data_IF_147078588131
#
_entry.id   IF_147078588131
#
_cell.length_a   1.000
_cell.length_b   1.000
_cell.length_c   1.000
_cell.angle_alpha   90.00
_cell.angle_beta   90.00
_cell.angle_gamma   90.00
#
_symmetry.space_group_name_H-M   'P 1'
#
loop_
_entity.id
_entity.type
_entity.pdbx_description
1 polymer ?
#
# COMPACT_ATOMS: atom_id res chain seq x y z
N UNK A 1 -0.65 21.39 -78.31
CA UNK A 1 -2.41 21.45 -77.64
C UNK A 1 -2.69 20.09 -78.03
N UNK A 2 -2.72 19.08 -77.04
CA UNK A 2 -3.90 19.16 -76.09
C UNK A 2 -4.93 19.06 -76.76
N UNK A 3 -6.00 17.53 -76.26
CA UNK A 3 -6.19 16.66 -75.42
C UNK A 3 -6.90 15.57 -75.89
N UNK A 4 -6.77 14.00 -75.58
CA UNK A 4 -7.13 13.25 -74.34
C UNK A 4 -8.52 12.61 -74.62
N UNK A 5 -8.32 12.05 -75.20
CA UNK A 5 -9.88 10.81 -75.06
C UNK A 5 -9.54 10.15 -73.47
N UNK A 6 -11.41 10.74 -73.36
CA UNK A 6 -11.57 10.77 -71.72
C UNK A 6 -11.87 8.76 -72.02
N UNK A 7 -11.50 7.66 -71.51
CA UNK A 7 -11.50 6.48 -70.62
C UNK A 7 -12.71 6.06 -70.65
N UNK A 8 -12.99 4.63 -71.31
CA UNK A 8 -13.79 3.82 -71.07
C UNK A 8 -14.24 3.06 -69.58
N UNK A 9 -15.39 2.60 -69.40
CA UNK A 9 -15.90 1.11 -68.84
C UNK A 9 -15.36 1.36 -67.37
N UNK A 10 -15.70 2.17 -66.37
CA UNK A 10 -15.63 1.65 -64.93
C UNK A 10 -17.01 1.20 -64.59
N UNK A 11 -17.18 -0.15 -63.81
CA UNK A 11 -18.07 -0.98 -62.84
C UNK A 11 -18.03 -2.58 -63.35
N UNK A 12 -17.52 -3.29 -63.34
CA UNK A 12 -17.12 -4.35 -62.71
C UNK A 12 -15.71 -4.54 -61.49
N UNK A 13 -16.07 -5.66 -60.95
CA UNK A 13 -14.53 -5.71 -59.79
C UNK A 13 -13.70 -5.05 -59.23
N UNK A 14 -14.07 -4.89 -58.02
CA UNK A 14 -13.30 -5.17 -57.00
C UNK A 14 -13.87 -5.18 -55.02
N UNK A 15 -14.16 -6.59 -54.98
CA UNK A 15 -14.56 -7.23 -54.24
C UNK A 15 -12.98 -7.61 -53.81
N UNK A 16 -12.08 -7.10 -52.17
CA UNK A 16 -11.35 -7.39 -51.68
C UNK A 16 -10.55 -6.04 -50.76
N UNK A 17 -10.95 -6.66 -49.32
CA UNK A 17 -10.11 -5.60 -48.50
C UNK A 17 -10.70 -4.49 -47.88
N UNK A 18 -11.48 -4.63 -47.41
CA UNK A 18 -11.97 -3.63 -45.93
C UNK A 18 -10.79 -4.18 -45.29
N UNK A 19 -9.59 -3.95 -44.98
CA UNK A 19 -8.29 -4.07 -44.24
C UNK A 19 -8.94 -3.71 -42.71
N UNK A 20 -9.70 -4.32 -41.94
CA UNK A 20 -10.23 -4.51 -40.68
C UNK A 20 -8.76 -4.56 -40.00
N UNK A 21 -8.28 -4.19 -39.90
CA UNK A 21 -6.84 -4.16 -38.86
C UNK A 21 -7.86 -4.37 -37.25
N UNK A 22 -8.60 -5.31 -37.09
CA UNK A 22 -9.31 -5.83 -36.07
C UNK A 22 -8.05 -6.58 -35.35
N UNK A 23 -7.24 -5.35 -34.51
CA UNK A 23 -6.02 -5.85 -33.73
C UNK A 23 -6.85 -7.12 -32.39
N UNK A 24 -6.29 -7.87 -32.39
CA UNK A 24 -7.00 -9.50 -31.95
C UNK A 24 -7.06 -8.52 -30.55
N UNK A 25 -8.24 -9.01 -30.09
CA UNK A 25 -8.71 -8.65 -28.82
C UNK A 25 -7.87 -9.75 -27.42
N UNK A 26 -7.85 -10.64 -27.97
CA UNK A 26 -7.16 -11.81 -27.51
C UNK A 26 -5.17 -11.36 -26.98
N UNK A 27 -4.48 -10.23 -28.21
CA UNK A 27 -3.03 -9.22 -27.68
C UNK A 27 -3.66 -8.90 -26.94
N UNK A 28 -4.62 -7.49 -26.48
CA UNK A 28 -4.85 -7.17 -25.49
C UNK A 28 -5.15 -8.13 -24.26
N UNK A 29 -5.87 -8.71 -24.29
CA UNK A 29 -6.29 -9.77 -23.00
C UNK A 29 -4.87 -10.56 -22.76
N UNK A 30 -4.14 -10.72 -23.15
CA UNK A 30 -2.83 -11.23 -23.14
C UNK A 30 -1.74 -10.44 -22.34
N UNK A 31 -1.79 -9.71 -23.22
CA UNK A 31 -0.92 -8.43 -21.93
C UNK A 31 -1.19 -8.10 -20.71
N UNK A 32 -2.70 -7.89 -21.12
CA UNK A 32 -3.38 -7.67 -19.19
C UNK A 32 -3.11 -8.59 -18.39
N UNK A 33 -3.06 -9.70 -19.11
CA UNK A 33 -2.60 -11.30 -17.52
C UNK A 33 -1.40 -11.20 -17.51
N UNK A 34 -0.71 -10.78 -18.01
CA UNK A 34 0.97 -10.45 -18.20
C UNK A 34 1.10 -9.65 -17.26
N UNK A 35 0.74 -8.25 -17.32
CA UNK A 35 1.30 -7.32 -16.62
C UNK A 35 -0.02 -7.66 -15.31
N UNK A 36 -0.76 -7.95 -15.08
CA UNK A 36 -1.90 -8.64 -13.74
C UNK A 36 -0.08 -9.31 -12.75
N UNK A 37 -0.36 -10.54 -13.54
CA UNK A 37 0.63 -11.59 -12.92
C UNK A 37 2.06 -11.14 -12.59
N UNK A 38 2.53 -10.00 -13.08
CA UNK A 38 3.88 -9.02 -13.13
C UNK A 38 3.59 -8.22 -11.52
N UNK A 39 2.16 -7.42 -11.68
CA UNK A 39 1.69 -6.53 -10.84
C UNK A 39 2.13 -7.73 -9.59
N UNK A 40 0.85 -8.61 -9.64
CA UNK A 40 0.69 -9.85 -8.59
C UNK A 40 2.08 -9.85 -7.57
N UNK A 41 3.12 -10.45 -8.37
CA UNK A 41 4.60 -10.90 -8.25
C UNK A 41 5.19 -9.69 -7.86
N UNK A 42 5.17 -8.54 -7.88
CA UNK A 42 5.68 -7.72 -7.06
C UNK A 42 5.37 -7.20 -5.90
N UNK A 43 3.41 -7.14 -6.09
CA UNK A 43 3.15 -7.15 -4.49
C UNK A 43 3.72 -7.88 -3.72
N UNK A 44 3.78 -9.16 -4.13
CA UNK A 44 3.89 -10.52 -2.87
C UNK A 44 5.14 -9.78 -2.91
N UNK A 45 6.54 -9.94 -3.40
CA UNK A 45 7.99 -9.37 -3.26
C UNK A 45 8.04 -8.31 -2.02
N UNK A 46 7.11 -7.21 -2.56
CA UNK A 46 6.88 -6.38 -1.26
C UNK A 46 6.54 -6.76 -0.02
N UNK A 47 5.50 -7.82 0.03
CA UNK A 47 4.80 -7.85 1.32
C UNK A 47 5.48 -8.14 2.01
N UNK A 48 6.57 -9.25 0.99
CA UNK A 48 7.50 -10.30 1.87
C UNK A 48 8.69 -9.74 2.27
N UNK A 49 9.50 -8.29 1.80
CA UNK A 49 9.98 -7.46 2.52
C UNK A 49 9.87 -6.70 3.60
N UNK A 50 8.34 -6.42 3.68
CA UNK A 50 7.88 -5.42 4.69
C UNK A 50 7.28 -6.38 5.95
N UNK A 51 7.30 -7.64 5.38
CA UNK A 51 7.04 -8.77 6.81
C UNK A 51 8.48 -9.55 7.45
N UNK A 52 9.03 -9.42 6.60
CA UNK A 52 10.53 -9.91 7.30
C UNK A 52 11.08 -8.24 7.92
N UNK A 53 10.99 -7.43 7.36
CA UNK A 53 11.43 -6.12 8.26
C UNK A 53 10.19 -5.92 9.30
N UNK A 54 9.04 -6.30 9.63
CA UNK A 54 7.77 -6.01 10.60
C UNK A 54 8.52 -7.52 11.92
N UNK A 55 9.19 -8.74 11.43
CA UNK A 55 9.41 -9.93 12.08
C UNK A 55 11.03 -9.20 12.79
N UNK A 56 11.71 -8.64 11.96
CA UNK A 56 13.30 -7.96 12.56
C UNK A 56 12.77 -6.87 13.98
N UNK A 57 11.97 -6.15 13.29
CA UNK A 57 11.40 -4.90 14.66
C UNK A 57 10.63 -5.69 15.32
N UNK A 58 10.34 -6.89 15.43
CA UNK A 58 9.71 -7.71 16.44
C UNK A 58 10.70 -7.98 17.53
N UNK A 59 11.66 -8.85 16.67
CA UNK A 59 12.92 -9.60 17.55
C UNK A 59 13.76 -8.80 17.91
N UNK A 60 13.66 -7.71 17.60
CA UNK A 60 14.91 -6.74 18.36
C UNK A 60 13.98 -5.61 19.38
N UNK A 61 12.85 -5.28 19.11
CA UNK A 61 12.05 -4.26 19.90
C UNK A 61 11.44 -4.78 21.14
N UNK A 62 11.86 -4.96 22.57
CA UNK A 62 11.50 -5.29 23.68
C UNK A 62 9.91 -4.11 23.75
N UNK A 63 8.90 -4.86 23.23
CA UNK A 63 7.46 -4.69 23.28
C UNK A 63 7.18 -4.89 24.57
N UNK A 64 7.64 -5.83 25.67
CA UNK A 64 7.09 -6.15 26.85
C UNK A 64 7.27 -5.21 27.69
N UNK A 65 8.85 -4.72 27.55
CA UNK A 65 9.18 -3.90 28.31
C UNK A 65 8.66 -2.45 28.36
N UNK A 66 8.45 -2.00 26.63
CA UNK A 66 7.24 -0.69 26.31
C UNK A 66 5.93 -0.63 26.98
N UNK A 67 5.31 -1.76 26.93
CA UNK A 67 3.82 -1.87 27.06
C UNK A 67 4.08 -1.84 28.80
N UNK A 68 4.71 -2.34 29.37
CA UNK A 68 4.62 -2.00 31.25
C UNK A 68 5.55 -0.70 31.40
N UNK A 69 6.36 -0.29 30.73
CA UNK A 69 6.55 1.13 30.83
C UNK A 69 5.39 2.09 30.51
N UNK A 70 4.57 1.95 29.67
CA UNK A 70 3.65 3.01 29.14
C UNK A 70 2.07 2.32 30.26
N UNK A 71 2.25 0.91 30.90
CA UNK A 71 1.10 0.81 31.81
C UNK A 71 1.79 1.23 33.63
N UNK A 72 3.05 1.57 33.26
CA UNK A 72 3.42 2.60 34.81
C UNK A 72 3.53 3.87 35.02
N UNK A 73 3.51 4.49 33.77
CA UNK A 73 3.09 5.81 32.85
C UNK A 73 1.85 6.23 33.13
N UNK A 74 1.09 5.48 32.92
CA UNK A 74 -0.63 5.58 32.99
C UNK A 74 -0.68 5.63 34.40
N UNK A 75 -0.55 4.42 35.57
CA UNK A 75 -1.12 4.35 36.61
C UNK A 75 -0.17 5.53 37.23
N UNK A 76 1.04 6.19 36.92
CA UNK A 76 1.80 7.73 37.53
C UNK A 76 0.29 8.65 37.17
N UNK A 77 0.15 8.57 35.95
CA UNK A 77 -1.09 9.91 35.75
C UNK A 77 -2.37 10.09 36.71
N UNK A 78 -2.86 8.51 36.72
CA UNK A 78 -4.13 8.47 37.71
C UNK A 78 -4.16 9.35 39.29
N UNK A 79 -2.73 8.84 39.57
CA UNK A 79 -2.76 9.89 40.92
C UNK A 79 -3.09 11.66 40.77
N UNK A 80 -4.33 11.49 41.08
CA UNK A 80 -4.93 12.87 41.46
C UNK A 80 -4.25 13.97 42.26
N UNK A 81 -3.17 13.49 43.10
CA UNK A 81 -2.02 14.33 43.77
C UNK A 81 -0.69 15.26 43.28
N UNK A 82 -0.96 14.54 41.69
CA UNK A 82 0.02 15.05 40.42
C UNK A 82 -0.76 16.21 39.72
N UNK A 83 -1.84 16.26 40.62
CA UNK A 83 -2.56 17.99 39.95
C UNK A 83 -2.48 19.08 40.80
N UNK A 84 -1.94 18.81 41.95
CA UNK A 84 -2.27 19.98 43.14
C UNK A 84 -1.10 20.79 42.89
N UNK A 85 0.29 20.71 42.35
CA UNK A 85 0.87 21.56 42.40
C UNK A 85 1.88 21.95 40.98
N UNK A 86 2.27 23.20 41.04
CA UNK A 86 2.92 23.54 39.79
C UNK A 86 4.06 22.09 39.16
N UNK A 87 4.74 22.23 40.26
CA UNK A 87 5.94 21.43 40.06
C UNK A 87 5.47 19.80 39.39
N UNK A 88 4.44 19.62 40.08
CA UNK A 88 3.74 18.42 39.81
C UNK A 88 2.84 17.86 38.04
N UNK A 89 2.49 19.17 38.12
CA UNK A 89 1.79 19.31 36.89
C UNK A 89 2.92 19.39 35.77
N UNK A 90 4.24 20.24 35.73
CA UNK A 90 5.11 20.28 34.83
C UNK A 90 5.34 18.80 34.51
N UNK A 91 5.83 17.70 35.86
CA UNK A 91 6.22 16.77 35.76
C UNK A 91 5.29 15.71 35.06
N UNK A 92 3.70 15.80 35.19
CA UNK A 92 2.49 15.06 34.63
C UNK A 92 2.67 15.05 32.95
N UNK A 93 2.39 16.32 32.86
CA UNK A 93 2.30 16.61 31.29
C UNK A 93 3.97 16.08 30.65
N UNK A 94 5.12 16.23 31.23
CA UNK A 94 6.23 15.08 31.10
C UNK A 94 5.64 13.63 30.60
N UNK A 95 5.22 13.35 32.31
CA UNK A 95 4.63 11.66 31.94
C UNK A 95 3.95 11.37 30.91
N UNK A 96 2.88 12.38 30.34
CA UNK A 96 2.00 12.31 29.41
C UNK A 96 2.27 12.18 28.26
N UNK A 97 3.39 13.29 28.01
CA UNK A 97 4.35 13.29 26.60
C UNK A 97 4.90 12.10 26.33
N UNK A 98 5.35 11.25 27.19
CA UNK A 98 6.13 10.23 26.85
C UNK A 98 5.45 8.99 26.81
N UNK A 99 4.33 8.99 27.94
CA UNK A 99 3.04 8.15 27.53
C UNK A 99 2.68 7.81 26.20
N UNK A 100 2.68 9.44 25.54
CA UNK A 100 1.61 9.21 24.08
C UNK A 100 2.31 8.86 23.16
N UNK A 101 4.04 9.13 23.49
CA UNK A 101 4.94 8.56 22.44
C UNK A 101 4.91 7.19 22.08
N UNK A 102 4.85 6.49 23.47
CA UNK A 102 5.05 4.91 24.01
C UNK A 102 4.15 4.25 23.21
N UNK A 103 2.94 4.75 23.15
CA UNK A 103 1.26 4.50 23.16
C UNK A 103 0.83 4.44 21.47
N UNK A 104 1.69 5.50 20.65
CA UNK A 104 2.02 5.80 19.17
C UNK A 104 2.78 4.93 18.79
N UNK A 105 3.87 4.39 19.26
CA UNK A 105 4.83 3.48 19.10
C UNK A 105 3.72 1.79 18.75
N UNK A 106 3.24 1.81 20.35
CA UNK A 106 2.81 0.40 20.00
C UNK A 106 1.90 0.23 19.65
N UNK A 107 0.89 1.29 19.11
CA UNK A 107 -0.10 1.54 18.26
C UNK A 107 0.08 1.37 16.71
N UNK A 108 0.99 1.82 16.24
CA UNK A 108 1.57 2.29 14.83
C UNK A 108 2.21 0.55 14.49
N UNK A 109 3.09 -0.06 15.17
CA UNK A 109 3.36 -1.55 15.12
C UNK A 109 1.80 -1.95 15.14
N UNK A 110 1.50 -2.08 16.06
CA UNK A 110 -0.01 -3.03 15.67
C UNK A 110 -0.48 -3.01 14.75
N UNK A 111 -0.88 -1.48 14.24
CA UNK A 111 -1.60 -1.16 12.78
C UNK A 111 -1.03 -2.07 11.62
N UNK A 112 -0.08 -1.87 11.90
CA UNK A 112 1.16 -2.28 10.52
C UNK A 112 1.20 -3.46 10.15
N UNK A 113 1.00 -4.65 11.71
CA UNK A 113 1.06 -5.66 11.15
C UNK A 113 -0.25 -6.08 10.86
N UNK A 114 -1.49 -5.85 11.23
CA UNK A 114 -2.21 -5.85 10.44
C UNK A 114 -2.83 -5.70 9.41
N UNK A 115 -2.05 -4.27 9.08
CA UNK A 115 -2.35 -3.96 7.29
C UNK A 115 -1.82 -5.43 6.71
N UNK A 116 -0.26 -5.43 6.93
CA UNK A 116 0.76 -6.33 6.35
C UNK A 116 -0.34 -7.85 6.50
N UNK A 117 -1.07 -8.03 7.07
CA UNK A 117 -1.62 -9.38 7.25
C UNK A 117 -3.11 -9.06 6.66
N UNK A 118 -3.65 -8.30 6.12
CA UNK A 118 -4.96 -7.78 5.59
C UNK A 118 -4.50 -8.07 3.97
N UNK A 119 -3.46 -7.23 3.83
CA UNK A 119 -2.84 -7.18 2.16
C UNK A 119 -2.31 -8.77 1.40
N UNK A 120 -2.22 -9.39 2.75
CA UNK A 120 -1.63 -10.72 2.40
C UNK A 120 -2.69 -11.76 2.15
N UNK A 121 -3.84 -12.00 2.74
CA UNK A 121 -5.60 -12.16 2.56
C UNK A 121 -5.67 -11.78 1.00
N UNK A 122 -5.61 -10.54 0.86
CA UNK A 122 -6.25 -10.18 -0.67
C UNK A 122 -5.37 -10.32 -1.81
N UNK A 123 -4.00 -11.34 -1.61
CA UNK A 123 -2.66 -11.66 -2.80
C UNK A 123 -2.62 -12.80 -2.64
N UNK A 124 -3.54 -14.06 -1.57
CA UNK A 124 -3.76 -15.24 -1.55
C UNK A 124 -4.41 -15.62 -2.70
#
# INVERSE_FOLDING_TARGET
>A
MSRLWWSARALWYHSCHTRNRSTPRFVRQASTAKALDGTQSLIRERLTAVSTTLADITAYADWESMEQEAEKLKSQLQDETAWEDKSRIAKALKTQSTLARLEKRISGYRELRVAVSDVRELTS
#
